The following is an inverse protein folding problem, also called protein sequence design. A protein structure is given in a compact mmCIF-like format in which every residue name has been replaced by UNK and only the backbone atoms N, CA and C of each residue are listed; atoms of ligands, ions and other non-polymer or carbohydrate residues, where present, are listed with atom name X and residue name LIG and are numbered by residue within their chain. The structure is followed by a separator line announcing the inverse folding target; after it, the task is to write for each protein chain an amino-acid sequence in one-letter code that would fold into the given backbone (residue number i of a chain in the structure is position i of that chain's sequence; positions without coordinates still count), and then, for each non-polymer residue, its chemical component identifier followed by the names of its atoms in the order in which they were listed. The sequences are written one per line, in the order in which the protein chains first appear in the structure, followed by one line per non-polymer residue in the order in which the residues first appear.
data_IF_803337619065
#
_entry.id   IF_803337619065
#
_cell.length_a   1.000
_cell.length_b   1.000
_cell.length_c   1.000
_cell.angle_alpha   90.00
_cell.angle_beta   90.00
_cell.angle_gamma   90.00
#
_symmetry.space_group_name_H-M   'P 1'
#
loop_
_entity.id
_entity.type
_entity.pdbx_description
1 polymer ?
#
# COMPACT_ATOMS: atom_id res chain seq x y z
N UNK A 1 0.98 3.64 11.39
CA UNK A 1 2.04 3.56 10.27
C UNK A 1 2.20 1.24 10.20
N UNK A 2 2.54 1.17 8.65
CA UNK A 2 2.84 0.19 8.29
C UNK A 2 3.94 0.09 8.35
N UNK A 3 4.53 -1.46 8.75
CA UNK A 3 6.13 -1.94 8.22
C UNK A 3 5.99 -3.19 8.01
N UNK A 4 7.06 -3.46 6.78
CA UNK A 4 6.57 -4.78 6.34
C UNK A 4 7.59 -5.68 7.27
N UNK A 5 7.65 -7.04 7.42
CA UNK A 5 8.35 -7.65 8.27
C UNK A 5 9.27 -9.03 7.89
N UNK A 6 8.50 -9.36 6.67
CA UNK A 6 8.75 -10.69 5.96
C UNK A 6 8.73 -9.74 4.13
N UNK A 7 9.74 -10.58 3.72
CA UNK A 7 9.04 -10.13 2.10
C UNK A 7 9.86 -11.38 1.32
N UNK A 8 9.17 -12.36 0.82
CA UNK A 8 9.80 -13.57 -0.24
C UNK A 8 9.42 -13.51 -1.62
N UNK A 9 10.46 -12.77 -2.35
CA UNK A 9 9.83 -12.48 -3.73
C UNK A 9 9.52 -13.61 -4.66
N UNK A 10 10.31 -14.77 -4.16
CA UNK A 10 10.54 -16.11 -5.08
C UNK A 10 9.54 -16.79 -4.83
N UNK A 11 8.36 -16.71 -3.77
CA UNK A 11 7.19 -17.20 -3.65
C UNK A 11 6.01 -16.01 -3.60
N UNK A 12 6.16 -14.79 -3.49
CA UNK A 12 5.39 -14.04 -3.74
C UNK A 12 4.57 -13.82 -2.58
N UNK A 13 5.22 -14.22 -1.65
CA UNK A 13 4.68 -13.57 0.26
C UNK A 13 5.45 -12.68 0.68
N UNK A 14 3.89 -11.82 1.22
CA UNK A 14 4.70 -11.00 2.16
C UNK A 14 4.46 -11.04 3.42
N UNK A 15 4.64 -10.27 4.86
CA UNK A 15 3.62 -10.14 6.10
C UNK A 15 4.33 -8.65 6.26
N UNK A 16 3.37 -8.00 6.77
CA UNK A 16 3.17 -6.72 7.64
C UNK A 16 2.80 -6.37 8.71
N UNK A 17 2.92 -5.52 9.69
CA UNK A 17 2.11 -5.55 10.78
C UNK A 17 2.01 -3.68 10.65
N UNK A 18 0.67 -3.58 11.18
CA UNK A 18 0.00 -2.02 10.72
C UNK A 18 -0.40 -2.17 12.02
N UNK A 19 -0.29 -0.62 12.65
CA UNK A 19 -0.65 -0.10 14.08
C UNK A 19 -1.62 1.65 13.59
N UNK A 20 -2.74 1.47 14.27
CA UNK A 20 -3.65 2.38 13.91
C UNK A 20 -4.57 2.24 14.93
N UNK A 21 -5.51 3.27 14.58
CA UNK A 21 -7.05 3.00 15.79
C UNK A 21 -8.36 3.21 15.23
N UNK A 22 -9.45 2.72 15.19
CA UNK A 22 -10.42 2.77 14.85
C UNK A 22 -10.85 4.17 14.59
N UNK A 23 -11.58 4.50 13.29
CA UNK A 23 -11.91 5.73 12.77
C UNK A 23 -13.52 6.08 13.44
N UNK A 24 -13.33 7.54 13.94
CA UNK A 24 -14.49 8.01 14.27
C UNK A 24 -14.82 8.88 13.84
N UNK A 25 -16.05 9.72 13.60
CA UNK A 25 -16.35 10.88 13.00
C UNK A 25 -15.98 11.88 14.46
N UNK A 26 -15.42 13.01 14.05
CA UNK A 26 -15.40 14.67 14.68
C UNK A 26 -13.94 13.86 15.21
N UNK A 27 -13.16 12.75 15.09
CA UNK A 27 -12.04 12.76 15.74
C UNK A 27 -11.38 13.17 14.58
N UNK A 28 -11.58 11.89 13.28
CA UNK A 28 -10.26 12.23 12.31
C UNK A 28 -10.92 13.09 11.07
N UNK A 29 -10.28 13.51 10.68
CA UNK A 29 -10.64 14.34 9.02
C UNK A 29 -10.93 13.39 8.22
N UNK A 30 -12.29 13.66 7.80
CA UNK A 30 -13.11 12.99 6.55
C UNK A 30 -12.04 13.01 4.96
N UNK A 31 -11.70 12.41 4.57
CA UNK A 31 -11.52 12.53 3.30
C UNK A 31 -12.04 11.32 2.39
N UNK A 32 -11.78 11.20 0.85
CA UNK A 32 -12.45 10.13 0.16
C UNK A 32 -12.50 8.59 0.50
N UNK A 33 -13.38 7.88 0.68
CA UNK A 33 -13.63 6.29 0.76
C UNK A 33 -12.67 5.94 -0.01
N UNK A 34 -11.75 4.58 -0.08
CA UNK A 34 -11.43 4.07 -1.17
C UNK A 34 -12.21 2.34 -0.76
N UNK A 35 -12.89 2.53 -2.37
CA UNK A 35 -14.40 1.31 -2.96
C UNK A 35 -13.19 0.04 -2.93
N UNK A 36 -12.06 0.42 -3.60
CA UNK A 36 -10.82 -0.85 -4.44
C UNK A 36 -9.82 -0.51 -4.78
N UNK A 37 -9.12 -1.59 -4.60
CA UNK A 37 -7.91 -1.71 -5.22
C UNK A 37 -7.86 -2.29 -7.07
N UNK A 38 -7.31 -1.42 -7.71
CA UNK A 38 -6.74 -2.05 -9.35
C UNK A 38 -5.88 -2.65 -9.67
N UNK A 39 -5.94 -3.53 -10.91
CA UNK A 39 -4.88 -3.81 -11.64
C UNK A 39 -4.76 -2.75 -12.75
N UNK A 40 -5.80 -1.82 -12.66
CA UNK A 40 -5.31 -0.94 -14.18
C UNK A 40 -4.22 0.06 -13.98
N UNK A 41 -3.09 -0.14 -15.04
CA UNK A 41 -1.88 0.33 -15.00
C UNK A 41 -1.57 0.67 -13.42
N UNK A 42 -1.09 -0.75 -13.37
CA UNK A 42 -0.21 -0.92 -11.96
C UNK A 42 0.93 -1.26 -12.52
N UNK A 43 2.11 -0.85 -11.56
CA UNK A 43 3.62 -0.65 -11.74
C UNK A 43 3.99 -1.19 -10.76
N UNK A 44 4.97 -1.90 -11.09
CA UNK A 44 6.15 -2.05 -9.75
C UNK A 44 7.58 -2.01 -10.27
N UNK A 45 8.19 -1.17 -9.93
CA UNK A 45 9.80 -0.23 -10.63
C UNK A 45 10.57 -0.94 -9.41
N UNK A 46 11.20 -1.74 -10.04
CA UNK A 46 12.56 -2.21 -9.13
C UNK A 46 13.59 -2.28 -10.19
N UNK A 47 14.38 -1.47 -10.70
CA UNK A 47 14.99 -1.00 -11.37
C UNK A 47 16.64 -0.79 -11.02
N UNK A 48 17.82 -1.17 -11.19
CA UNK A 48 19.30 -0.42 -10.75
C UNK A 48 19.66 0.86 -10.87
N UNK A 49 18.53 1.56 -11.77
CA UNK A 49 19.01 3.13 -11.51
C UNK A 49 17.83 3.87 -11.20
N UNK A 50 16.79 3.16 -10.15
CA UNK A 50 15.93 3.87 -9.41
C UNK A 50 16.79 3.55 -7.31
N UNK A 51 16.84 4.58 -7.25
CA UNK A 51 17.49 4.87 -5.89
C UNK A 51 17.04 4.18 -4.49
N UNK A 52 15.27 3.62 -5.15
CA UNK A 52 14.38 2.89 -3.93
C UNK A 52 13.40 2.15 -5.26
N UNK A 53 13.07 1.38 -4.72
CA UNK A 53 11.78 0.51 -5.62
C UNK A 53 10.92 1.29 -5.21
N UNK A 54 10.15 1.57 -6.15
CA UNK A 54 8.93 2.16 -6.54
C UNK A 54 7.53 1.40 -6.99
N UNK A 55 6.37 1.42 -6.32
CA UNK A 55 4.80 1.09 -6.89
C UNK A 55 4.35 2.59 -7.60
N UNK A 56 3.13 1.96 -8.64
CA UNK A 56 2.00 2.96 -8.87
C UNK A 56 0.75 2.15 -8.65
N UNK A 57 -0.27 2.32 -8.22
CA UNK A 57 -1.71 1.74 -8.54
C UNK A 57 -2.40 2.58 -8.17
N UNK A 58 -3.47 2.28 -9.11
CA UNK A 58 -4.49 2.72 -9.32
C UNK A 58 -6.22 2.36 -8.24
N UNK A 59 -6.95 3.27 -7.37
CA UNK A 59 -7.70 2.98 -6.82
C UNK A 59 -9.07 3.26 -7.00
N UNK A 60 -9.99 3.09 -6.79
CA UNK A 60 -11.54 3.48 -6.90
C UNK A 60 -11.83 4.10 -5.66
N UNK A 61 -12.26 5.42 -5.66
CA UNK A 61 -12.72 6.25 -4.66
C UNK A 61 -14.13 6.30 -4.96
#
# INVERSE_FOLDING_TARGET
KVKITEFDPDNFKIKATAYGEEFMLGKHPQGAEIKAITYSAMQILDRPEVERPEIFVIVDI
#
